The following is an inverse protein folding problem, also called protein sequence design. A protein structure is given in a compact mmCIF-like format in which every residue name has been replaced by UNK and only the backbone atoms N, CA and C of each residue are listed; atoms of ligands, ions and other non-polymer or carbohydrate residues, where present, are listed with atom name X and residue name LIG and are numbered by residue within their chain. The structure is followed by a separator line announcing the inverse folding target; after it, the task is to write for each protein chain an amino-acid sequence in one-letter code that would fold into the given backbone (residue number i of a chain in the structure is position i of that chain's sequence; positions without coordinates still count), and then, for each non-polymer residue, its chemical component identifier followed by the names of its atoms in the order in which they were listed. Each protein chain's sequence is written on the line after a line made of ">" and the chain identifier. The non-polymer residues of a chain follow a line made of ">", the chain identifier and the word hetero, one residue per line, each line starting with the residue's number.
data_IF_818250618387
#
_entry.id   IF_818250618387
#
_cell.length_a   1.000
_cell.length_b   1.000
_cell.length_c   1.000
_cell.angle_alpha   90.00
_cell.angle_beta   90.00
_cell.angle_gamma   90.00
#
_symmetry.space_group_name_H-M   'P 1'
#
loop_
_entity.id
_entity.type
_entity.pdbx_description
1 polymer ?
#
# COMPACT_ATOMS: atom_id res chain seq x y z
N UNK A 1 -4.82 -4.23 1.85
CA UNK A 1 -3.27 -4.74 1.32
C UNK A 1 -2.62 -4.83 0.02
N UNK A 2 -1.55 -4.07 -0.63
CA UNK A 2 -1.55 -3.86 -2.34
C UNK A 2 -0.10 -4.65 -2.68
N UNK A 3 0.36 -5.40 -1.76
CA UNK A 3 1.77 -5.86 -1.82
C UNK A 3 1.57 -7.03 -3.19
N UNK A 4 0.62 -7.51 -2.95
CA UNK A 4 0.09 -8.96 -3.68
C UNK A 4 -0.41 -8.24 -5.43
N UNK A 5 -0.67 -7.18 -5.53
CA UNK A 5 -1.36 -7.15 -6.81
C UNK A 5 0.01 -6.63 -8.18
N UNK A 6 -0.43 -8.17 -8.57
CA UNK A 6 0.60 -8.16 -9.92
C UNK A 6 0.74 -7.04 -11.09
N UNK A 7 -0.74 -6.59 -10.97
CA UNK A 7 -1.10 -5.26 -12.22
C UNK A 7 -1.87 -4.49 -12.01
N UNK A 8 -1.34 -3.63 -10.44
CA UNK A 8 -1.84 -2.34 -9.80
C UNK A 8 -2.67 -1.35 -10.51
N UNK A 9 -2.01 -1.35 -11.83
CA UNK A 9 -2.97 -0.32 -12.93
C UNK A 9 -4.67 -0.68 -13.44
N UNK A 10 -4.29 -2.04 -13.76
CA UNK A 10 -5.81 -3.02 -14.04
C UNK A 10 -6.59 -2.73 -12.65
N UNK A 11 -5.96 -3.28 -11.84
CA UNK A 11 -6.68 -3.25 -10.38
C UNK A 11 -7.14 -2.10 -9.87
N UNK A 12 -6.91 -0.42 -10.24
CA UNK A 12 -7.09 0.50 -9.94
C UNK A 12 -7.81 0.96 -10.88
N UNK A 13 -7.88 0.64 -12.24
CA UNK A 13 -8.78 1.24 -13.65
C UNK A 13 -10.18 0.73 -13.10
N UNK A 14 -10.37 -0.70 -12.91
CA UNK A 14 -12.13 -1.54 -12.38
C UNK A 14 -12.29 -0.68 -10.42
N UNK A 15 -11.76 -0.83 -9.57
CA UNK A 15 -11.95 0.49 -8.84
C UNK A 15 -12.74 2.23 -8.74
N UNK A 16 -11.59 2.62 -9.41
CA UNK A 16 -12.14 3.93 -10.50
C UNK A 16 -13.32 4.01 -10.90
N UNK A 17 -13.24 2.86 -11.71
CA UNK A 17 -14.44 2.75 -12.83
C UNK A 17 -15.76 2.75 -11.78
N UNK A 18 -16.31 2.07 -10.38
CA UNK A 18 -16.74 1.55 -9.72
C UNK A 18 -16.88 2.91 -8.63
N UNK A 19 -16.12 3.39 -8.08
CA UNK A 19 -16.13 4.58 -7.01
C UNK A 19 -17.02 5.99 -7.70
N UNK A 20 -17.78 6.14 -7.11
CA UNK A 20 -18.62 7.53 -7.60
C UNK A 20 -17.69 8.92 -7.40
N UNK A 21 -17.86 10.09 -8.11
CA UNK A 21 -17.06 11.10 -7.98
C UNK A 21 -17.46 11.37 -6.20
N UNK A 22 -15.91 11.85 -5.61
CA UNK A 22 -15.84 11.72 -4.51
C UNK A 22 -15.91 10.83 -3.50
N UNK A 23 -15.86 9.57 -4.12
CA UNK A 23 -15.57 8.76 -3.30
C UNK A 23 -14.28 8.56 -3.00
N UNK A 24 -13.89 7.49 -2.32
CA UNK A 24 -12.38 7.39 -1.30
C UNK A 24 -11.79 5.73 -1.51
N UNK A 25 -10.96 5.55 -1.92
CA UNK A 25 -9.99 4.34 -2.12
C UNK A 25 -8.98 3.99 -0.96
N UNK A 26 -8.81 2.90 0.17
CA UNK A 26 -7.45 3.33 0.76
C UNK A 26 -7.06 2.19 0.39
N UNK A 27 -5.58 1.74 0.65
CA UNK A 27 -4.89 0.95 0.50
C UNK A 27 -3.66 0.70 1.35
N UNK A 28 -3.20 -0.16 2.50
CA UNK A 28 -1.78 -0.05 3.09
C UNK A 28 -1.36 -1.30 2.38
N UNK A 29 0.04 -0.70 2.98
CA UNK A 29 1.44 -1.56 2.67
C UNK A 29 2.07 -1.65 3.79
N UNK A 30 2.76 -3.20 4.28
CA UNK A 30 3.98 -2.96 4.84
C UNK A 30 5.18 -2.02 4.76
N UNK A 31 6.09 -1.10 5.09
CA UNK A 31 6.88 -1.00 4.72
C UNK A 31 8.13 -1.64 4.24
N UNK A 32 9.03 -1.56 3.03
CA UNK A 32 10.13 -2.23 2.14
C UNK A 32 10.94 -2.66 3.21
N UNK A 33 11.19 -2.07 4.46
CA UNK A 33 12.31 -2.13 5.31
C UNK A 33 11.66 -3.20 6.07
N UNK A 34 10.83 -3.53 7.11
CA UNK A 34 9.81 -4.70 6.99
C UNK A 34 10.07 -5.84 6.58
N UNK A 35 9.35 -5.67 5.33
CA UNK A 35 9.45 -6.74 4.23
C UNK A 35 10.47 -7.50 3.94
N UNK A 36 11.57 -6.52 3.98
CA UNK A 36 12.65 -7.30 3.10
C UNK A 36 13.27 -8.30 4.56
N UNK A 37 13.60 -8.01 5.82
CA UNK A 37 13.50 -9.03 7.52
C UNK A 37 12.80 -10.05 7.06
N UNK A 38 11.14 -10.34 6.58
CA UNK A 38 10.24 -11.93 5.95
C UNK A 38 10.61 -12.20 4.97
N UNK A 39 11.45 -13.65 5.53
CA UNK A 39 11.93 -14.46 4.22
C UNK A 39 10.93 -14.83 2.83
N UNK A 40 9.78 -15.20 3.60
CA UNK A 40 8.69 -15.11 1.93
C UNK A 40 8.31 -13.91 1.37
N UNK A 41 8.67 -13.22 1.78
CA UNK A 41 8.23 -12.01 0.86
C UNK A 41 9.29 -11.68 -0.29
N UNK A 42 10.24 -12.74 -0.14
CA UNK A 42 11.29 -12.55 -1.53
C UNK A 42 10.24 -13.18 -2.65
N UNK A 43 9.11 -13.74 -2.88
CA UNK A 43 8.84 -14.49 -4.06
C UNK A 43 7.29 -14.01 -3.97
N UNK A 44 6.70 -13.59 -5.88
CA UNK A 44 5.54 -12.52 -5.62
C UNK A 44 5.15 -11.68 -4.31
N UNK A 45 5.70 -10.91 -3.80
CA UNK A 45 5.45 -9.85 -3.52
C UNK A 45 6.53 -8.76 -4.17
N UNK A 46 5.54 -7.93 -4.04
CA UNK A 46 6.26 -6.17 -4.71
C UNK A 46 5.95 -5.07 -3.80
N UNK A 47 7.17 -4.96 -2.80
CA UNK A 47 7.23 -3.90 -1.93
C UNK A 47 6.95 -2.70 -2.52
N UNK A 48 6.12 -1.83 -1.67
CA UNK A 48 6.47 -0.33 -2.49
C UNK A 48 6.32 0.88 -1.12
N UNK A 49 7.29 1.83 -1.43
CA UNK A 49 7.29 2.95 -0.26
C UNK A 49 5.39 3.64 -0.97
N UNK A 50 5.33 4.34 0.25
CA UNK A 50 4.08 4.89 0.33
C UNK A 50 4.37 6.09 -1.10
N UNK A 51 5.29 6.93 -1.33
CA UNK A 51 5.80 7.70 -2.57
C UNK A 51 5.51 7.06 -4.34
N UNK A 52 5.98 6.18 -3.96
CA UNK A 52 6.06 5.26 -5.23
C UNK A 52 4.24 4.29 -5.06
N UNK A 53 3.32 4.62 -4.17
CA UNK A 53 2.28 3.98 -4.21
C UNK A 53 1.35 5.35 -4.64
N UNK A 54 1.63 6.38 -4.01
CA UNK A 54 0.99 7.33 -4.00
C UNK A 54 0.83 7.56 -5.64
N UNK A 55 2.31 8.13 -6.22
CA UNK A 55 2.54 8.06 -8.09
C UNK A 55 1.82 6.97 -8.49
N UNK A 56 1.34 5.78 -8.26
CA UNK A 56 0.18 4.91 -9.17
C UNK A 56 -1.00 5.14 -8.70
N UNK A 57 -1.40 6.05 -8.01
CA UNK A 57 -2.79 6.31 -7.30
C UNK A 57 -3.03 7.53 -8.36
N UNK A 58 -2.10 8.30 -8.65
CA UNK A 58 -2.29 9.55 -9.38
C UNK A 58 -2.17 9.28 -10.94
N UNK A 59 -1.07 8.71 -11.57
CA UNK A 59 -1.25 7.71 -12.77
C UNK A 59 -2.72 7.23 -13.24
N UNK A 60 -3.58 6.29 -11.90
CA UNK A 60 -4.78 5.91 -12.60
C UNK A 60 -5.80 6.40 -12.00
N UNK A 61 -5.46 8.39 -11.76
CA UNK A 61 -6.82 9.26 -11.54
C UNK A 61 -7.55 9.35 -10.24
N UNK A 62 -6.38 8.63 -8.91
CA UNK A 62 -6.90 8.98 -7.56
C UNK A 62 -5.92 9.86 -6.82
N UNK A 63 -6.44 10.94 -6.33
CA UNK A 63 -5.64 11.80 -6.26
C UNK A 63 -5.45 11.31 -4.55
N UNK A 64 -3.80 11.12 -4.00
CA UNK A 64 -4.18 11.22 -2.55
C UNK A 64 -4.54 12.41 -1.72
N UNK A 65 -4.78 11.56 -1.00
CA UNK A 65 -5.50 12.72 0.57
C UNK A 65 -5.38 12.75 1.82
N UNK A 66 -4.77 11.55 1.74
CA UNK A 66 -4.26 11.03 3.28
C UNK A 66 -3.10 10.04 3.07
N UNK A 67 -1.75 10.31 4.05
CA UNK A 67 -0.94 9.53 4.09
C UNK A 67 -0.34 8.82 5.92
N UNK A 68 -0.72 7.96 6.34
CA UNK A 68 -0.42 7.54 7.63
C UNK A 68 0.24 6.45 8.12
N UNK A 69 1.42 6.93 8.58
CA UNK A 69 2.44 5.44 9.22
C UNK A 69 1.81 5.18 10.62
N UNK A 70 1.87 3.83 10.67
CA UNK A 70 1.59 2.97 11.87
C UNK A 70 2.70 1.63 12.09
N UNK A 71 3.08 1.82 13.92
CA UNK A 71 4.24 1.40 13.93
C UNK A 71 3.37 0.29 14.82
N UNK A 72 3.44 -0.69 14.87
CA UNK A 72 2.63 -2.01 15.66
C UNK A 72 3.61 -2.08 16.69
N UNK A 73 2.84 -2.92 17.95
CA UNK A 73 3.43 -3.41 18.89
C UNK A 73 4.52 -4.72 18.33
N UNK A 74 5.84 -4.54 18.93
CA UNK A 74 6.79 -5.11 18.75
C UNK A 74 6.77 -6.58 18.80
N UNK A 75 7.09 -7.19 17.85
CA UNK A 75 7.21 -9.02 17.42
C UNK A 75 8.54 -9.26 17.25
N UNK A 76 8.45 -10.75 17.92
CA UNK A 76 10.20 -11.26 17.15
C UNK A 76 9.67 -12.13 15.74
N UNK A 77 10.54 -12.61 14.92
CA UNK A 77 10.56 -12.85 13.41
C UNK A 77 11.54 -14.11 14.07
N UNK A 78 11.79 -15.33 14.00
CA UNK A 78 12.69 -15.82 13.98
C UNK A 78 13.61 -15.78 14.98
N UNK A 79 13.23 -15.30 15.62
CA UNK A 79 14.10 -14.98 17.22
C UNK A 79 14.63 -13.61 16.90
N UNK A 80 14.76 -12.89 16.23
CA UNK A 80 15.11 -11.20 16.03
C UNK A 80 13.76 -10.31 16.00
N UNK A 81 14.00 -9.48 17.58
CA UNK A 81 13.01 -8.28 17.48
C UNK A 81 13.09 -7.39 16.37
N UNK A 82 11.56 -7.14 16.11
CA UNK A 82 10.95 -6.15 14.89
C UNK A 82 9.88 -5.82 15.45
N UNK A 83 9.83 -4.33 15.18
CA UNK A 83 8.67 -3.31 15.07
C UNK A 83 8.20 -3.09 13.85
N UNK A 84 6.92 -3.85 13.35
CA UNK A 84 6.35 -4.05 12.51
C UNK A 84 5.52 -2.85 12.34
N UNK A 85 6.02 -1.76 10.91
CA UNK A 85 5.30 -0.70 10.48
C UNK A 85 4.88 -1.17 9.30
N UNK A 86 3.37 -0.17 8.85
CA UNK A 86 2.56 -0.11 7.92
C UNK A 86 2.15 1.71 7.35
N UNK A 87 2.24 1.67 5.81
CA UNK A 87 1.80 3.16 5.52
C UNK A 87 0.36 2.85 5.06
N UNK A 88 -0.57 3.57 5.59
CA UNK A 88 -2.13 3.67 4.93
C UNK A 88 -2.21 4.77 4.29
N UNK A 89 -2.48 4.95 2.72
CA UNK A 89 -2.83 5.90 1.55
C UNK A 89 -3.67 5.80 1.47
N UNK A 90 -4.75 6.94 1.84
CA UNK A 90 -6.28 7.33 1.10
C UNK A 90 -6.13 8.38 -0.37
N UNK A 91 -6.49 7.95 -1.23
CA UNK A 91 -7.18 9.04 -2.26
C UNK A 91 -8.40 9.04 -2.49
N UNK A 92 -8.92 9.77 -3.64
CA UNK A 92 -10.14 10.29 -4.15
C UNK A 92 -10.21 10.40 -5.48
N UNK A 93 -11.45 10.49 -5.92
CA UNK A 93 -11.86 10.06 -7.26
C UNK A 93 -12.38 11.74 -7.13
N UNK A 94 -11.77 12.33 -8.41
CA UNK A 94 -12.51 14.08 -8.24
C UNK A 94 -13.24 14.48 -9.10
N UNK A 95 -12.83 13.57 -10.13
CA UNK A 95 -13.97 13.70 -11.68
C UNK A 95 -14.92 12.83 -11.92
#
# INVERSE_FOLDING_TARGET
>A
MIYFWEHPNDHLKEIRRVLKKGGQFFATCRSKENMILMPFTKWNFKPYTAEEWESILIKNGLTPHLKKQTIEPGLQEAGVPFEPMQWCVGARRID
#
